data_IF_972812690004
#
_entry.id   IF_972812690004
#
_cell.length_a   1.000
_cell.length_b   1.000
_cell.length_c   1.000
_cell.angle_alpha   90.00
_cell.angle_beta   90.00
_cell.angle_gamma   90.00
#
_symmetry.space_group_name_H-M   'P 1'
#
loop_
_entity.id
_entity.type
_entity.pdbx_description
1 polymer ?
#
# COMPACT_ATOMS: atom_id res chain seq x y z
N UNK A 1 -10.02 5.89 -45.29
CA UNK A 1 -10.65 6.36 -43.76
C UNK A 1 -9.73 7.72 -43.61
N UNK A 2 -9.68 8.85 -44.05
CA UNK A 2 -8.86 9.70 -44.13
C UNK A 2 -9.56 10.92 -44.60
N UNK A 3 -10.23 11.05 -43.26
CA UNK A 3 -11.42 12.33 -43.41
C UNK A 3 -12.03 12.33 -42.46
N UNK A 4 -11.35 12.52 -41.06
CA UNK A 4 -11.68 12.57 -39.83
C UNK A 4 -10.74 13.24 -38.70
N UNK A 5 -9.92 14.21 -39.28
CA UNK A 5 -8.87 15.01 -39.00
C UNK A 5 -8.95 16.42 -39.11
N UNK A 6 -9.73 16.93 -39.23
CA UNK A 6 -9.93 18.01 -39.48
C UNK A 6 -10.81 19.11 -38.60
N UNK A 7 -11.24 18.85 -37.35
CA UNK A 7 -12.36 19.85 -36.78
C UNK A 7 -11.89 19.87 -34.92
N UNK A 8 -10.89 19.52 -34.65
CA UNK A 8 -10.14 19.19 -33.17
C UNK A 8 -9.40 20.80 -33.16
N UNK A 9 -9.16 21.51 -34.10
CA UNK A 9 -8.05 22.69 -34.54
C UNK A 9 -8.52 24.49 -34.51
N UNK A 10 -10.12 24.55 -33.76
CA UNK A 10 -10.48 25.44 -33.45
C UNK A 10 -10.75 26.02 -32.25
N UNK A 11 -10.33 25.82 -31.07
CA UNK A 11 -10.66 26.49 -29.82
C UNK A 11 -9.45 26.90 -29.29
N UNK A 12 -8.20 27.26 -30.24
CA UNK A 12 -7.56 28.55 -29.58
C UNK A 12 -6.62 29.76 -29.86
N UNK A 13 -8.38 30.32 -30.33
CA UNK A 13 -7.77 31.82 -30.57
C UNK A 13 -8.96 32.81 -29.95
N UNK A 14 -9.54 32.49 -28.59
CA UNK A 14 -10.01 33.76 -27.99
C UNK A 14 -9.82 33.83 -26.36
N UNK A 15 -8.97 34.81 -25.59
CA UNK A 15 -8.72 34.85 -24.30
C UNK A 15 -10.67 35.52 -24.22
N UNK A 16 -11.46 34.94 -24.07
CA UNK A 16 -12.49 35.65 -23.06
C UNK A 16 -13.27 34.80 -22.51
N UNK A 17 -13.12 34.08 -21.14
CA UNK A 17 -14.91 33.80 -20.00
C UNK A 17 -15.75 35.30 -20.13
N UNK A 18 -16.47 34.99 -19.60
CA UNK A 18 -17.57 34.52 -18.82
C UNK A 18 -18.88 33.28 -19.76
N UNK A 19 -19.11 32.58 -19.50
CA UNK A 19 -20.57 31.83 -19.14
C UNK A 19 -21.12 31.52 -20.86
N UNK A 20 -20.91 30.09 -20.32
CA UNK A 20 -21.56 28.92 -20.80
C UNK A 20 -23.00 28.35 -20.04
N UNK A 21 -24.02 29.19 -20.41
CA UNK A 21 -25.91 28.74 -20.01
C UNK A 21 -25.62 27.55 -19.62
N UNK A 22 -26.68 26.74 -18.52
CA UNK A 22 -27.91 25.71 -18.77
C UNK A 22 -28.21 25.38 -19.92
N UNK A 23 -28.37 24.42 -20.43
CA UNK A 23 -29.79 24.06 -21.21
C UNK A 23 -29.76 22.66 -20.71
N UNK A 24 -30.93 22.69 -20.22
CA UNK A 24 -32.24 21.71 -19.83
C UNK A 24 -32.52 20.74 -20.65
N UNK A 25 -33.18 19.41 -20.48
CA UNK A 25 -34.24 19.03 -20.14
C UNK A 25 -34.69 17.86 -21.60
N UNK A 26 -35.36 16.87 -20.73
CA UNK A 26 -35.79 15.86 -21.28
C UNK A 26 -35.49 14.18 -20.43
N UNK A 27 -35.99 14.42 -19.03
CA UNK A 27 -37.55 13.68 -18.89
C UNK A 27 -37.81 12.37 -19.38
N UNK A 28 -37.97 11.09 -19.21
CA UNK A 28 -38.66 9.86 -19.04
C UNK A 28 -38.75 9.21 -17.59
N UNK A 29 -40.02 9.24 -17.25
CA UNK A 29 -40.58 8.86 -16.24
C UNK A 29 -40.53 6.80 -16.37
N UNK A 30 -41.08 6.38 -14.92
CA UNK A 30 -41.07 4.70 -14.81
C UNK A 30 -40.58 4.27 -13.76
N UNK A 31 -41.04 4.69 -12.51
CA UNK A 31 -42.18 3.91 -11.83
C UNK A 31 -41.86 2.89 -11.57
N UNK A 32 -41.17 2.22 -10.52
CA UNK A 32 -41.99 1.04 -9.85
C UNK A 32 -41.22 1.07 -8.67
N UNK A 33 -42.59 1.59 -6.89
CA UNK A 33 -42.24 1.03 -6.24
C UNK A 33 -42.58 -0.12 -5.32
N UNK A 34 -41.14 -0.78 -5.17
CA UNK A 34 -42.33 -2.00 -4.25
C UNK A 34 -42.37 -1.70 -2.96
N UNK A 35 -43.22 -0.56 -1.90
CA UNK A 35 -43.64 -0.90 -0.75
C UNK A 35 -44.17 -1.96 -0.35
N UNK A 36 -43.77 -2.88 0.69
CA UNK A 36 -44.20 -3.89 0.75
C UNK A 36 -44.10 -4.34 2.55
N UNK A 37 -45.13 -3.38 3.02
CA UNK A 37 -45.68 -3.56 4.48
C UNK A 37 -46.30 -4.61 4.89
N UNK A 38 -45.82 -5.27 5.78
CA UNK A 38 -47.16 -5.86 6.74
C UNK A 38 -46.19 -7.48 7.29
N UNK A 39 -46.71 -8.14 8.59
CA UNK A 39 -47.26 -7.08 9.74
C UNK A 39 -46.36 -7.49 11.08
N UNK A 40 -47.28 -6.99 12.31
CA UNK A 40 -46.37 -7.02 13.07
C UNK A 40 -47.12 -8.75 13.73
N UNK A 41 -45.98 -8.98 14.20
CA UNK A 41 -46.54 -9.86 15.75
C UNK A 41 -45.54 -9.39 17.00
N UNK A 42 -46.50 -9.00 17.72
CA UNK A 42 -46.35 -8.83 19.17
C UNK A 42 -46.25 -10.27 19.82
N UNK A 43 -44.84 -10.56 20.32
CA UNK A 43 -45.32 -11.52 21.61
C UNK A 43 -44.40 -11.20 22.59
N UNK A 44 -45.68 -10.89 23.91
CA UNK A 44 -45.19 -10.82 25.24
C UNK A 44 -44.81 -12.36 25.45
N UNK A 45 -43.64 -12.44 26.13
CA UNK A 45 -43.45 -13.69 27.02
C UNK A 45 -42.42 -13.80 27.98
N UNK A 46 -42.13 -13.32 29.46
CA UNK A 46 -41.87 -14.46 30.55
C UNK A 46 -40.46 -14.34 30.72
N UNK A 47 -40.24 -13.27 31.85
CA UNK A 47 -38.21 -13.16 32.46
C UNK A 47 -38.81 -14.48 33.39
N UNK A 48 -37.52 -16.12 33.07
CA UNK A 48 -37.80 -16.59 34.04
C UNK A 48 -36.26 -16.44 34.58
N UNK A 49 -35.89 -16.14 35.67
CA UNK A 49 -34.96 -16.41 36.58
C UNK A 49 -34.02 -17.69 37.05
N UNK A 50 -32.91 -17.90 36.41
CA UNK A 50 -31.97 -18.88 36.84
C UNK A 50 -30.42 -18.24 36.70
N UNK A 51 -30.18 -18.21 37.77
CA UNK A 51 -28.71 -18.08 38.41
C UNK A 51 -28.76 -19.47 38.77
N UNK A 52 -27.70 -20.53 38.66
CA UNK A 52 -26.26 -20.87 39.48
C UNK A 52 -25.04 -21.06 38.44
N UNK A 53 -23.65 -20.71 38.32
CA UNK A 53 -22.64 -21.22 38.55
C UNK A 53 -22.57 -23.06 37.72
N UNK A 54 -22.02 -22.69 36.87
CA UNK A 54 -21.30 -23.74 36.25
C UNK A 54 -20.56 -23.43 34.85
N UNK A 55 -19.39 -23.51 35.82
CA UNK A 55 -17.75 -23.29 35.09
C UNK A 55 -17.34 -24.77 34.70
N UNK A 56 -17.74 -25.14 33.34
CA UNK A 56 -17.73 -26.17 32.51
C UNK A 56 -16.38 -25.94 32.14
N UNK A 57 -15.20 -26.63 33.09
CA UNK A 57 -13.67 -26.52 32.37
C UNK A 57 -13.71 -27.57 31.60
N UNK A 58 -13.35 -27.91 30.42
CA UNK A 58 -13.18 -29.36 29.48
C UNK A 58 -11.60 -28.99 29.77
N UNK A 59 -10.50 -30.62 30.60
CA UNK A 59 -9.99 -30.51 31.10
C UNK A 59 -9.68 -32.16 29.58
N UNK A 60 -8.85 -31.70 28.93
CA UNK A 60 -8.60 -32.55 27.94
C UNK A 60 -7.01 -33.72 28.74
N UNK A 61 -6.79 -34.76 29.11
CA UNK A 61 -6.35 -35.59 29.61
C UNK A 61 -5.32 -35.55 28.19
N UNK A 62 -3.97 -35.92 28.59
CA UNK A 62 -3.09 -36.56 27.59
C UNK A 62 -1.29 -36.06 28.46
N UNK A 63 -1.02 -36.95 29.42
CA UNK A 63 0.32 -36.85 30.03
C UNK A 63 0.11 -38.87 29.88
N UNK A 64 0.80 -39.49 29.37
CA UNK A 64 2.50 -39.19 29.45
C UNK A 64 3.49 -39.95 28.24
N UNK A 65 4.67 -38.98 28.73
CA UNK A 65 6.26 -40.14 28.39
C UNK A 65 7.10 -39.59 27.81
N UNK A 66 7.72 -39.27 28.41
CA UNK A 66 9.51 -39.24 27.94
C UNK A 66 10.21 -38.48 26.90
N UNK A 67 10.35 -37.51 27.34
CA UNK A 67 11.66 -36.61 26.45
C UNK A 67 12.33 -37.07 27.72
N UNK A 68 13.72 -37.85 27.56
CA UNK A 68 15.14 -37.60 28.34
C UNK A 68 16.21 -36.48 27.88
N UNK A 69 16.00 -35.53 29.40
CA UNK A 69 16.66 -34.45 29.22
C UNK A 69 18.34 -34.97 29.50
N UNK A 70 19.14 -35.56 28.73
CA UNK A 70 20.70 -35.58 28.73
C UNK A 70 21.26 -33.89 28.56
N UNK A 71 22.01 -33.89 30.10
CA UNK A 71 22.48 -32.37 30.59
C UNK A 71 23.56 -32.99 29.33
N UNK A 72 23.74 -31.50 28.73
CA UNK A 72 25.16 -32.29 27.97
C UNK A 72 26.29 -31.42 28.71
N UNK A 73 27.34 -31.65 29.19
CA UNK A 73 28.99 -31.38 29.94
C UNK A 73 29.09 -29.66 29.45
N UNK A 74 29.18 -28.38 30.05
CA UNK A 74 29.72 -27.32 29.78
C UNK A 74 31.31 -27.21 29.85
N UNK A 75 32.31 -27.98 29.75
CA UNK A 75 33.28 -27.70 29.01
C UNK A 75 34.30 -29.13 27.76
N UNK A 76 33.74 -28.04 26.60
CA UNK A 76 34.87 -28.64 25.74
C UNK A 76 35.07 -27.30 24.64
N UNK A 77 35.59 -26.38 25.00
CA UNK A 77 36.27 -25.63 24.32
C UNK A 77 37.21 -25.97 22.83
N UNK A 78 36.34 -25.70 21.57
CA UNK A 78 37.11 -26.34 20.46
C UNK A 78 37.10 -24.74 19.62
N UNK A 79 38.57 -24.15 19.86
CA UNK A 79 38.72 -23.30 18.85
C UNK A 79 38.60 -23.62 17.35
N UNK A 80 37.51 -23.30 16.81
CA UNK A 80 37.46 -23.25 15.56
C UNK A 80 37.55 -21.94 15.10
N UNK A 81 39.26 -21.32 14.54
CA UNK A 81 39.28 -20.50 13.83
C UNK A 81 38.39 -20.91 12.33
N UNK A 82 37.35 -20.24 12.71
CA UNK A 82 36.65 -19.84 11.43
C UNK A 82 37.24 -17.60 10.99
N UNK A 83 38.25 -17.61 10.54
CA UNK A 83 38.22 -15.89 10.28
C UNK A 83 37.15 -16.00 9.30
N UNK A 84 36.30 -15.18 9.37
CA UNK A 84 35.29 -14.25 9.44
C UNK A 84 36.18 -13.71 8.76
N UNK A 85 36.07 -12.52 7.11
CA UNK A 85 36.30 -11.98 6.82
C UNK A 85 36.26 -10.36 7.60
N UNK A 86 36.74 -9.37 8.07
CA UNK A 86 36.61 -8.66 8.56
C UNK A 86 36.17 -8.10 8.17
N UNK A 87 34.51 -8.02 7.66
CA UNK A 87 34.02 -6.81 6.80
C UNK A 87 33.90 -5.64 7.54
N UNK A 88 35.46 -4.59 7.13
CA UNK A 88 35.42 -3.12 7.59
C UNK A 88 34.88 -2.83 6.31
N UNK A 89 33.72 -2.36 6.68
CA UNK A 89 32.51 -1.43 6.17
C UNK A 89 33.30 -0.34 5.95
N UNK A 90 34.33 0.16 4.76
CA UNK A 90 35.07 1.21 4.43
C UNK A 90 33.63 2.43 4.65
N UNK A 91 34.42 3.22 5.04
CA UNK A 91 33.25 4.59 4.86
C UNK A 91 32.89 4.93 3.54
N UNK A 92 31.77 5.00 3.44
CA UNK A 92 31.29 5.24 1.74
C UNK A 92 31.77 6.48 1.38
N UNK A 93 32.35 6.53 0.57
CA UNK A 93 33.66 8.03 0.21
C UNK A 93 32.20 8.46 -0.74
N UNK A 94 31.35 9.66 0.09
CA UNK A 94 30.49 10.54 -0.77
C UNK A 94 30.76 11.31 -2.02
N UNK A 95 31.96 11.25 -2.18
CA UNK A 95 32.30 12.22 -3.63
C UNK A 95 32.99 11.12 -4.49
N UNK A 96 33.03 10.07 -4.77
CA UNK A 96 32.48 9.11 -6.13
C UNK A 96 31.89 9.33 -7.09
N UNK A 97 32.15 9.91 -7.37
CA UNK A 97 31.21 10.06 -8.90
C UNK A 97 30.49 8.92 -9.51
N UNK A 98 31.18 7.81 -8.92
CA UNK A 98 30.90 6.04 -9.52
C UNK A 98 29.95 5.52 -8.25
N UNK A 99 29.90 6.00 -7.24
CA UNK A 99 28.49 5.74 -6.60
C UNK A 99 27.04 5.31 -7.79
N UNK A 100 26.15 4.54 -8.49
CA UNK A 100 25.92 4.66 -9.43
C UNK A 100 24.86 5.55 -8.89
N UNK A 101 24.92 6.97 -9.72
CA UNK A 101 23.80 8.00 -9.54
C UNK A 101 22.35 7.27 -9.89
N UNK A 102 21.37 6.70 -9.35
CA UNK A 102 20.36 6.84 -8.93
C UNK A 102 19.57 7.99 -9.88
N UNK A 103 18.69 7.51 -11.04
CA UNK A 103 17.62 8.58 -11.19
C UNK A 103 16.85 9.31 -10.73
N UNK A 104 16.69 10.04 -10.57
CA UNK A 104 15.22 10.81 -9.85
C UNK A 104 13.96 10.65 -10.98
N UNK A 105 12.84 10.66 -10.25
CA UNK A 105 11.81 10.61 -10.93
C UNK A 105 11.77 11.56 -12.26
N UNK A 106 11.14 10.44 -13.37
CA UNK A 106 11.12 10.73 -15.02
C UNK A 106 12.59 10.73 -15.84
N UNK A 107 13.39 10.26 -14.58
CA UNK A 107 14.97 10.58 -15.56
C UNK A 107 15.01 9.14 -16.40
N UNK A 108 15.89 8.70 -17.25
CA UNK A 108 15.99 7.65 -18.29
C UNK A 108 16.28 6.48 -17.32
N UNK A 109 15.63 5.02 -17.80
CA UNK A 109 16.27 4.33 -16.62
C UNK A 109 16.07 3.06 -18.20
N UNK A 110 17.27 2.15 -18.15
CA UNK A 110 16.94 0.23 -18.41
C UNK A 110 16.58 -0.81 -17.11
N UNK A 111 16.43 -0.26 -16.00
CA UNK A 111 16.41 -1.31 -15.30
C UNK A 111 15.95 -0.45 -13.76
N UNK A 112 15.03 -0.84 -12.67
CA UNK A 112 14.28 -0.29 -11.69
C UNK A 112 15.50 -0.17 -10.10
N UNK A 113 17.16 -0.65 -10.71
CA UNK A 113 18.02 0.15 -9.72
C UNK A 113 18.79 0.71 -10.01
N UNK A 114 18.35 1.91 -11.20
CA UNK A 114 18.74 2.73 -11.47
C UNK A 114 17.62 4.05 -11.44
N UNK A 115 16.35 3.49 -10.41
CA UNK A 115 15.69 4.63 -10.11
C UNK A 115 16.35 4.69 -8.49
N UNK A 116 15.92 6.12 -8.28
CA UNK A 116 16.33 6.19 -6.62
C UNK A 116 15.65 5.51 -5.70
N UNK A 117 13.81 5.23 -5.96
CA UNK A 117 12.97 4.92 -5.72
C UNK A 117 12.08 4.11 -6.71
N UNK A 118 10.93 3.22 -6.39
CA UNK A 118 10.47 3.11 -7.64
C UNK A 118 10.78 1.81 -8.36
N UNK A 119 10.34 2.15 -9.82
CA UNK A 119 10.66 1.69 -10.40
C UNK A 119 11.05 1.84 -12.00
N UNK A 120 11.41 1.01 -12.94
CA UNK A 120 11.50 1.43 -14.34
C UNK A 120 10.53 1.55 -15.06
N UNK A 121 9.72 2.30 -15.65
CA UNK A 121 8.02 2.44 -16.55
C UNK A 121 8.93 2.19 -18.01
N UNK A 122 9.16 0.97 -18.70
CA UNK A 122 9.50 0.84 -20.00
C UNK A 122 8.03 0.57 -20.61
N UNK A 123 7.86 1.13 -22.06
CA UNK A 123 6.72 0.77 -22.82
C UNK A 123 6.87 -0.72 -23.25
N UNK A 124 5.47 -1.41 -22.96
CA UNK A 124 5.69 -2.93 -23.48
C UNK A 124 5.58 -2.83 -25.23
N UNK A 125 5.13 -1.94 -25.88
CA UNK A 125 5.16 -2.36 -27.00
C UNK A 125 6.70 -1.76 -27.46
N UNK A 126 7.57 -1.39 -26.96
CA UNK A 126 8.84 -1.15 -27.50
C UNK A 126 10.41 -1.21 -26.39
N UNK A 127 10.20 -2.76 -25.83
CA UNK A 127 10.96 -3.07 -24.59
C UNK A 127 12.53 -2.29 -24.95
N UNK A 128 13.07 -2.36 -26.65
CA UNK A 128 14.08 -1.65 -26.69
C UNK A 128 14.68 0.20 -26.74
N UNK A 129 13.40 0.71 -25.87
CA UNK A 129 13.75 2.25 -25.97
C UNK A 129 14.10 2.54 -24.48
N UNK A 130 14.68 3.16 -24.21
CA UNK A 130 14.59 3.65 -22.83
C UNK A 130 13.39 3.89 -21.97
N UNK A 131 13.15 3.65 -20.74
CA UNK A 131 12.17 3.85 -19.98
C UNK A 131 12.48 4.97 -18.93
N UNK A 132 11.34 5.33 -17.88
CA UNK A 132 11.42 6.53 -17.54
C UNK A 132 11.67 5.82 -15.80
N UNK A 133 11.79 6.41 -14.67
CA UNK A 133 11.86 6.00 -13.17
C UNK A 133 9.95 6.76 -12.87
N UNK A 134 9.81 5.79 -12.11
CA UNK A 134 8.19 6.12 -11.26
C UNK A 134 8.31 5.53 -10.39
N UNK A 135 7.38 6.30 -9.38
CA UNK A 135 7.02 6.00 -8.53
C UNK A 135 6.40 4.44 -8.06
N UNK A 136 6.45 3.55 -6.86
CA UNK A 136 5.61 2.19 -6.82
C UNK A 136 4.26 2.51 -6.62
N UNK A 137 3.92 1.97 -7.06
CA UNK A 137 2.35 1.63 -7.08
C UNK A 137 1.31 1.61 -6.23
N UNK A 138 0.61 1.97 -5.94
CA UNK A 138 -0.51 1.81 -4.75
C UNK A 138 -0.94 0.66 -5.25
N UNK A 139 -2.00 0.11 -4.16
CA UNK A 139 -3.07 -0.98 -4.17
C UNK A 139 -4.37 -0.28 -4.61
N UNK A 140 -4.36 -0.56 -5.81
CA UNK A 140 -6.01 -0.20 -6.90
C UNK A 140 -5.51 0.40 -7.77
N UNK A 141 -3.93 0.61 -8.23
CA UNK A 141 -3.43 1.45 -9.28
C UNK A 141 -3.20 0.17 -10.24
N UNK A 142 -3.26 1.02 -11.70
CA UNK A 142 -3.04 -0.25 -12.98
C UNK A 142 -1.28 -0.68 -12.92
N UNK A 143 -0.45 -2.00 -13.01
CA UNK A 143 0.25 -2.12 -12.94
C UNK A 143 0.41 -3.14 -13.81
N UNK A 144 1.61 -3.48 -14.44
CA UNK A 144 2.15 -4.56 -15.66
C UNK A 144 2.81 -5.94 -14.57
N UNK A 145 3.61 -5.27 -13.77
CA UNK A 145 4.57 -6.53 -13.16
C UNK A 145 4.38 -6.17 -10.95
N UNK A 146 4.53 -7.26 -11.07
CA UNK A 146 4.71 -7.18 -9.21
C UNK A 146 5.35 -6.19 -8.25
N UNK A 147 6.60 -6.61 -9.01
CA UNK A 147 7.55 -5.40 -8.65
C UNK A 147 7.60 -4.03 -8.98
N UNK A 148 6.16 -3.29 -9.78
CA UNK A 148 5.84 -2.49 -9.72
C UNK A 148 4.86 -1.88 -8.46
N UNK A 149 4.59 -2.67 -7.75
CA UNK A 149 3.70 -2.54 -6.82
C UNK A 149 4.00 -2.00 -5.49
N UNK A 150 3.59 -1.47 -4.68
CA UNK A 150 3.82 -1.46 -3.14
C UNK A 150 3.86 -2.47 -2.76
N UNK A 151 2.60 -3.55 -2.71
CA UNK A 151 1.91 -5.02 -2.02
C UNK A 151 3.04 -5.90 -2.44
N UNK A 152 3.98 -5.66 -3.65
CA UNK A 152 5.13 -6.41 -4.47
C UNK A 152 3.62 -7.33 -4.79
N UNK A 153 2.33 -7.44 -5.33
CA UNK A 153 1.39 -8.69 -5.97
C UNK A 153 0.66 -7.07 -7.12
N UNK A 154 0.48 -7.32 -8.37
CA UNK A 154 -0.01 -6.77 -9.37
C UNK A 154 -1.15 -8.00 -9.85
N UNK A 155 -2.26 -7.97 -9.03
CA UNK A 155 -3.87 -8.79 -9.89
C UNK A 155 -4.44 -7.87 -10.75
N UNK A 156 -4.24 -9.06 -11.77
CA UNK A 156 -5.27 -8.79 -13.38
C UNK A 156 -4.97 -7.01 -13.58
N UNK A 157 -3.85 -7.38 -13.27
CA UNK A 157 -3.47 -5.47 -14.31
C UNK A 157 -3.32 -4.33 -13.03
N UNK A 158 -3.52 -4.72 -11.80
CA UNK A 158 -3.90 -3.93 -10.79
C UNK A 158 -3.51 -3.85 -10.01
N UNK A 159 -2.66 -2.96 -9.10
CA UNK A 159 -1.93 -3.80 -7.62
C UNK A 159 -2.81 -3.58 -6.27
N UNK A 160 -2.54 -5.12 -6.22
CA UNK A 160 -3.63 -5.76 -4.79
C UNK A 160 -2.28 -6.03 -3.56
N UNK A 161 -2.83 -5.84 -2.83
CA UNK A 161 -2.29 -6.69 -1.36
C UNK A 161 -3.55 -7.64 -1.63
N UNK A 162 -3.65 -8.72 -1.01
CA UNK A 162 -4.70 -9.81 -1.40
C UNK A 162 -5.93 -9.22 -0.43
N UNK A 163 -5.42 -8.09 0.53
CA UNK A 163 -6.70 -7.78 1.31
C UNK A 163 -6.15 -6.51 1.55
N UNK A 164 -5.95 -5.47 0.89
CA UNK A 164 -5.66 -4.07 1.48
C UNK A 164 -7.16 -3.38 1.37
N UNK A 165 -6.85 -2.01 2.57
CA UNK A 165 -7.77 -1.46 3.67
C UNK A 165 -8.14 -0.31 3.06
N UNK A 166 -9.14 0.36 2.41
CA UNK A 166 -9.27 1.46 1.54
C UNK A 166 -8.56 2.98 2.55
N UNK A 167 -8.65 4.11 2.44
CA UNK A 167 -8.34 5.18 3.05
C UNK A 167 -9.70 5.17 3.87
N UNK A 168 -9.80 5.37 5.23
CA UNK A 168 -10.39 5.56 6.46
C UNK A 168 -11.27 4.17 7.01
N UNK A 169 -10.40 3.24 6.47
CA UNK A 169 -10.90 1.68 7.13
C UNK A 169 -9.59 1.85 8.03
N UNK A 170 -9.97 0.79 9.26
CA UNK A 170 -9.17 1.00 10.75
C UNK A 170 -8.33 -0.23 9.99
N UNK A 171 -7.17 -0.02 10.61
CA UNK A 171 -5.87 -0.69 10.71
C UNK A 171 -5.22 -0.53 11.54
N UNK A 172 -3.99 -1.33 12.13
CA UNK A 172 -3.55 -1.38 13.09
C UNK A 172 -1.70 -1.07 12.86
N UNK A 173 -1.53 -1.07 11.53
CA UNK A 173 -0.15 -0.79 11.34
C UNK A 173 -0.16 -0.45 9.08
N UNK A 174 0.90 0.00 8.98
CA UNK A 174 0.43 0.56 7.93
C UNK A 174 0.32 -0.16 7.00
N UNK A 175 0.86 -1.41 6.77
CA UNK A 175 0.90 -2.64 5.64
C UNK A 175 -0.30 -2.91 4.84
N UNK A 176 -1.13 -2.96 5.51
CA UNK A 176 -2.80 -3.08 5.15
C UNK A 176 -2.89 -2.02 4.34
N UNK A 177 -2.64 -0.86 4.54
CA UNK A 177 -3.44 0.26 3.94
C UNK A 177 -3.22 0.02 2.66
N UNK A 178 -4.41 0.60 1.68
CA UNK A 178 -4.17 0.41 0.44
C UNK A 178 -3.37 1.75 -0.56
N UNK A 179 -3.08 2.77 0.22
CA UNK A 179 -2.35 4.01 0.15
C UNK A 179 -1.82 4.53 1.61
N UNK A 180 -0.99 5.07 1.71
CA UNK A 180 -0.46 6.07 2.97
C UNK A 180 0.01 5.77 4.37
N UNK A 181 0.12 5.85 5.10
CA UNK A 181 0.40 5.42 6.49
C UNK A 181 -0.58 4.88 6.96
N UNK A 182 -0.74 4.46 8.34
CA UNK A 182 -2.25 4.28 9.13
C UNK A 182 -2.29 5.37 10.18
N UNK A 183 -2.98 5.66 10.53
CA UNK A 183 -3.00 7.01 11.50
C UNK A 183 -2.29 7.10 12.55
N UNK A 184 -2.31 5.73 13.14
CA UNK A 184 -1.68 5.76 14.68
C UNK A 184 -0.41 5.33 14.81
N UNK A 185 0.58 4.84 13.39
CA UNK A 185 1.91 5.22 13.24
C UNK A 185 2.35 6.94 12.93
N UNK A 186 1.13 7.47 12.98
CA UNK A 186 1.63 8.83 12.48
C UNK A 186 1.40 9.55 13.71
N UNK A 187 0.35 9.62 14.45
CA UNK A 187 -0.09 10.42 15.67
C UNK A 187 0.67 9.63 16.71
N UNK A 188 1.90 8.32 17.16
CA UNK A 188 2.26 7.39 17.78
C UNK A 188 1.18 7.16 18.64
N UNK A 189 0.11 6.57 18.62
CA UNK A 189 -1.02 6.39 19.53
C UNK A 189 -0.96 4.95 19.30
N UNK A 190 -1.47 4.37 20.64
CA UNK A 190 -1.41 3.27 20.80
C UNK A 190 -3.23 2.46 20.81
N UNK A 191 -3.55 3.20 20.17
CA UNK A 191 -5.08 2.72 19.44
C UNK A 191 -4.93 2.21 18.13
N UNK A 192 -6.02 1.73 17.75
CA UNK A 192 -6.18 1.27 16.16
C UNK A 192 -6.49 2.65 15.60
N UNK A 193 -5.95 2.82 14.37
CA UNK A 193 -5.96 3.84 13.40
C UNK A 193 -6.82 3.60 12.82
N UNK A 194 -6.55 4.81 11.16
CA UNK A 194 -7.13 4.38 9.87
C UNK A 194 -6.30 4.64 9.05
N UNK A 195 -6.48 4.08 7.57
CA UNK A 195 -5.95 4.23 6.70
C UNK A 195 -5.82 5.65 6.53
N UNK A 196 -4.68 6.50 6.05
CA UNK A 196 -4.73 7.97 5.86
C UNK A 196 -4.34 7.39 4.26
N UNK A 197 -4.37 8.98 3.16
CA UNK A 197 -3.94 9.04 2.03
C UNK A 197 -2.80 9.18 2.23
N UNK A 198 -1.62 9.19 1.00
CA UNK A 198 0.07 9.39 1.33
C UNK A 198 0.42 10.63 1.90
N UNK A 199 0.72 10.91 2.77
CA UNK A 199 1.50 12.62 3.06
C UNK A 199 2.32 13.24 2.10
N UNK A 200 1.38 14.83 2.20
CA UNK A 200 1.99 15.79 1.38
C UNK A 200 3.90 15.60 1.35
N UNK A 201 4.20 16.47 0.85
CA UNK A 201 5.67 16.86 0.97
C UNK A 201 5.72 18.04 2.42
N UNK A 202 7.12 17.72 3.26
CA UNK A 202 7.61 18.50 4.46
C UNK A 202 6.76 17.58 5.49
N UNK A 203 6.18 16.86 5.09
CA UNK A 203 5.10 15.75 6.14
C UNK A 203 6.22 14.49 6.85
N UNK A 204 6.51 14.42 8.49
CA UNK A 204 7.35 13.47 8.58
C UNK A 204 6.89 12.53 7.96
N UNK A 205 7.87 11.31 8.01
CA UNK A 205 7.66 10.37 7.40
C UNK A 205 8.46 9.02 8.02
N UNK A 206 8.59 7.63 7.96
CA UNK A 206 9.45 6.62 8.42
C UNK A 206 9.93 5.31 7.14
N UNK A 207 8.95 5.67 6.14
CA UNK A 207 8.94 4.82 4.83
C UNK A 207 8.73 5.57 3.82
N UNK A 208 9.50 5.01 2.46
CA UNK A 208 9.16 6.06 1.89
C UNK A 208 7.77 6.20 1.42
N UNK A 209 6.96 4.70 0.96
CA UNK A 209 5.81 4.56 0.65
C UNK A 209 4.73 5.42 1.72
N UNK A 210 5.34 6.39 2.73
CA UNK A 210 3.87 7.70 3.46
C UNK A 210 3.81 8.21 3.02
N UNK A 211 4.95 8.47 1.96
CA UNK A 211 4.50 9.75 1.34
C UNK A 211 4.30 9.68 -0.41
N UNK A 212 3.72 11.07 -0.78
CA UNK A 212 2.76 11.05 -2.43
C UNK A 212 3.97 11.13 -3.06
N UNK A 213 4.92 11.92 -3.18
CA UNK A 213 5.81 11.42 -3.54
C UNK A 213 6.86 10.65 -3.85
N UNK A 214 6.62 9.40 -2.75
CA UNK A 214 7.33 8.52 -2.81
C UNK A 214 8.50 8.45 -2.17
N UNK A 215 9.33 9.16 -1.32
CA UNK A 215 10.41 9.77 -0.86
C UNK A 215 10.45 10.05 0.13
N UNK A 216 11.22 9.44 1.34
CA UNK A 216 10.89 9.57 2.40
C UNK A 216 12.52 9.86 3.00
N UNK A 217 13.32 11.22 3.04
CA UNK A 217 14.60 11.69 3.41
C UNK A 217 14.29 12.06 4.60
N UNK A 218 15.63 11.87 5.56
CA UNK A 218 15.92 12.59 6.61
C UNK A 218 14.42 12.96 7.55
N UNK A 219 13.53 11.46 7.05
CA UNK A 219 11.88 11.71 7.97
C UNK A 219 11.30 12.56 7.60
N UNK A 220 11.77 13.01 6.44
CA UNK A 220 10.33 14.21 5.38
C UNK A 220 10.27 13.44 4.34
N UNK A 221 9.10 13.88 3.94
CA UNK A 221 8.39 13.73 2.85
C UNK A 221 9.05 14.56 1.90
N UNK A 222 9.59 14.50 0.68
CA UNK A 222 10.83 15.18 0.03
C UNK A 222 10.05 15.26 -1.63
N UNK A 223 10.18 16.14 -2.19
CA UNK A 223 10.07 15.98 -3.70
C UNK A 223 11.02 15.44 -4.16
N UNK A 224 10.47 14.71 -5.23
CA UNK A 224 11.38 13.67 -6.08
C UNK A 224 12.69 14.92 -6.81
#
# INVERSE_FOLDING_TARGET
MRLLLALAALCLTAGLAPACLDASSGSNAGADVHESTGPLESDTTTATTADPDTVTATATAADPDTATATAADPDTAVVADTEAPADTAEPVDTTDPRSPECHDRGGDCWSDYECCGGFCQQDPASPYVQGACADYLWNGATCAWDGWCVSGNCDDGVCASGDCKAEGAACDFSNPCCSGPCSNEVDFSYAPGVCLPPLPADAVCYDDRWCASGHCVEYECTAP
#
